data_IF_811400599052
#
_entry.id   IF_811400599052
#
_cell.length_a   1.000
_cell.length_b   1.000
_cell.length_c   1.000
_cell.angle_alpha   90.00
_cell.angle_beta   90.00
_cell.angle_gamma   90.00
#
_symmetry.space_group_name_H-M   'P 1'
#
loop_
_entity.id
_entity.type
_entity.pdbx_description
1 polymer ?
#
# COMPACT_ATOMS: atom_id res chain seq x y z
N UNK A 1 -7.76 2.65 24.58
CA UNK A 1 -6.86 3.37 23.14
C UNK A 1 -6.61 2.19 22.76
N UNK A 2 -6.78 1.32 22.11
CA UNK A 2 -6.45 -0.25 21.83
C UNK A 2 -7.06 0.25 20.26
N UNK A 3 -5.88 0.27 19.21
CA UNK A 3 -6.37 0.24 17.57
C UNK A 3 -6.18 1.77 16.64
N UNK A 4 -4.87 1.68 16.07
CA UNK A 4 -4.21 2.45 15.04
C UNK A 4 -2.74 2.96 16.46
N UNK A 5 -2.23 2.48 16.60
CA UNK A 5 -0.59 2.81 16.54
C UNK A 5 -0.20 2.14 15.72
N UNK A 6 0.13 2.65 13.99
CA UNK A 6 0.90 2.36 13.23
C UNK A 6 1.12 3.33 12.22
N UNK A 7 1.21 4.64 12.34
CA UNK A 7 1.35 5.37 11.53
C UNK A 7 1.03 4.86 9.65
N UNK A 8 0.56 5.52 8.93
CA UNK A 8 -0.04 5.46 7.37
C UNK A 8 -1.80 4.60 7.49
N UNK A 9 -2.59 4.64 7.91
CA UNK A 9 -3.79 4.62 7.77
C UNK A 9 -4.76 3.84 6.43
N UNK A 10 -3.81 2.87 6.26
CA UNK A 10 -4.54 1.34 5.90
C UNK A 10 -3.94 0.12 5.86
N UNK A 11 -3.25 0.18 7.30
CA UNK A 11 -2.81 -1.30 7.47
C UNK A 11 -2.44 -1.00 8.47
N UNK A 12 -2.81 -2.85 9.08
CA UNK A 12 -2.19 -3.55 10.92
C UNK A 12 -0.51 -3.63 10.76
N UNK A 13 -0.10 -3.50 11.96
CA UNK A 13 1.48 -3.59 12.55
C UNK A 13 1.14 -5.42 12.15
N UNK A 14 0.25 -6.19 12.59
CA UNK A 14 0.13 -7.72 12.46
C UNK A 14 0.20 -7.92 10.85
N UNK A 15 0.00 -7.01 10.39
CA UNK A 15 0.16 -7.60 8.26
C UNK A 15 1.25 -7.40 8.13
N UNK A 16 2.50 -6.93 8.43
CA UNK A 16 4.05 -7.31 8.18
C UNK A 16 4.71 -7.87 9.18
N UNK A 17 5.63 -8.27 8.45
CA UNK A 17 6.76 -9.18 9.25
C UNK A 17 7.62 -8.06 10.08
N UNK A 18 7.59 -8.57 11.61
CA UNK A 18 8.04 -7.97 12.84
C UNK A 18 9.09 -7.01 12.52
N UNK A 19 10.55 -7.77 12.52
CA UNK A 19 11.93 -7.82 12.16
C UNK A 19 12.19 -7.80 10.50
N UNK A 20 11.04 -7.29 9.72
CA UNK A 20 12.04 -6.79 8.02
C UNK A 20 10.66 -5.95 7.28
N UNK A 21 11.46 -4.79 7.06
CA UNK A 21 10.84 -3.51 6.55
C UNK A 21 10.38 -3.99 5.47
N UNK A 22 9.14 -4.46 4.76
CA UNK A 22 8.59 -4.79 3.84
C UNK A 22 8.12 -3.96 2.69
N UNK A 23 8.00 -2.87 3.11
CA UNK A 23 7.13 -1.54 2.52
C UNK A 23 8.62 -1.17 1.61
N UNK A 24 10.15 -1.27 1.96
CA UNK A 24 10.67 -0.56 1.09
C UNK A 24 12.05 -1.48 1.55
N UNK A 25 12.70 -1.48 -0.08
CA UNK A 25 14.29 -2.03 0.08
C UNK A 25 15.45 -1.21 -0.03
N UNK A 26 16.49 -1.03 0.11
CA UNK A 26 17.29 -0.27 0.03
C UNK A 26 18.67 -1.11 -0.63
N UNK A 27 19.15 -0.88 -1.66
CA UNK A 27 20.08 -2.11 -2.93
C UNK A 27 21.31 -0.67 -3.24
N UNK A 28 22.52 -0.67 -3.61
CA UNK A 28 23.30 -0.15 -4.17
C UNK A 28 22.92 1.18 -4.15
N UNK A 29 22.13 2.20 -3.44
CA UNK A 29 22.30 3.25 -2.49
C UNK A 29 21.00 3.78 -2.92
N UNK A 30 19.92 2.74 -3.77
CA UNK A 30 18.69 3.20 -4.39
C UNK A 30 17.64 2.81 -3.67
N UNK A 31 16.65 3.50 -2.70
CA UNK A 31 15.12 3.32 -2.70
C UNK A 31 14.27 2.55 -3.89
N UNK A 32 13.79 1.22 -3.28
CA UNK A 32 12.86 0.53 -3.93
C UNK A 32 11.43 0.23 -3.16
N UNK A 33 10.29 0.83 -3.78
CA UNK A 33 9.36 0.92 -3.36
C UNK A 33 8.72 -0.35 -3.31
N UNK A 34 7.76 -0.75 -2.42
CA UNK A 34 6.52 -2.48 -2.76
C UNK A 34 5.82 -1.59 -3.51
N UNK A 35 5.61 -1.83 -5.57
CA UNK A 35 4.51 -1.10 -6.10
C UNK A 35 3.01 -1.84 -5.87
N UNK A 36 3.06 -2.75 -5.59
CA UNK A 36 1.48 -3.67 -5.04
C UNK A 36 0.85 -3.29 -3.55
N UNK A 37 2.13 -2.78 -2.74
CA UNK A 37 1.99 -2.50 -1.37
C UNK A 37 1.29 -0.73 -1.70
N UNK A 38 2.32 -0.26 -2.45
CA UNK A 38 1.37 1.63 -2.57
C UNK A 38 0.15 1.56 -3.40
N UNK A 39 -0.36 0.55 -4.32
CA UNK A 39 -1.54 0.10 -4.68
C UNK A 39 -2.38 0.00 -3.70
N UNK A 40 -2.35 -1.28 -2.80
CA UNK A 40 -2.88 -1.39 -1.87
C UNK A 40 -3.38 -0.34 -0.62
N UNK A 41 -2.24 0.54 -0.71
CA UNK A 41 -2.44 1.62 0.55
C UNK A 41 -3.76 2.91 -0.44
N UNK A 42 -3.55 2.74 -1.82
CA UNK A 42 -4.87 3.35 -2.49
C UNK A 42 -5.68 2.89 -2.39
N UNK A 43 -5.96 2.11 -2.05
CA UNK A 43 -7.61 0.89 -2.23
C UNK A 43 -8.03 1.16 -0.49
N UNK A 44 -7.12 1.19 0.33
CA UNK A 44 -7.46 1.24 1.80
C UNK A 44 -7.57 2.34 2.54
N UNK A 45 -6.92 3.40 1.68
CA UNK A 45 -6.59 4.92 2.44
C UNK A 45 -8.19 5.59 2.14
N UNK A 46 -8.69 6.82 2.92
CA UNK A 46 -9.91 7.15 2.90
C UNK A 46 -9.79 8.18 1.57
N UNK A 47 -10.47 7.95 0.31
CA UNK A 47 -10.43 9.11 -0.37
C UNK A 47 -9.12 8.95 -1.76
N UNK A 48 -8.68 7.74 -1.37
CA UNK A 48 -7.85 7.42 -2.22
C UNK A 48 -8.37 6.56 -3.13
N UNK A 49 -7.71 6.21 -4.41
CA UNK A 49 -7.81 4.97 -5.33
C UNK A 49 -6.27 4.19 -5.73
N UNK A 50 -6.78 3.11 -6.00
CA UNK A 50 -4.84 2.36 -7.09
C UNK A 50 -4.65 3.41 -8.39
N UNK A 51 -5.63 4.08 -8.58
CA UNK A 51 -5.35 4.89 -9.89
C UNK A 51 -4.86 6.23 -9.53
N UNK A 52 -5.13 6.99 -8.65
CA UNK A 52 -4.41 7.56 -7.99
C UNK A 52 -3.03 7.25 -7.89
N UNK A 53 -2.27 6.58 -7.58
CA UNK A 53 -1.45 5.98 -6.91
C UNK A 53 -0.09 5.48 -8.24
N UNK A 54 -1.34 4.76 -9.15
CA UNK A 54 -0.06 4.20 -10.47
C UNK A 54 -0.32 5.76 -11.35
N UNK A 55 -0.78 6.87 -10.60
CA UNK A 55 -0.26 8.11 -12.06
C UNK A 55 0.51 8.91 -10.98
N UNK A 56 0.67 8.77 -9.80
CA UNK A 56 2.08 9.26 -8.82
C UNK A 56 3.12 8.79 -9.24
N UNK A 57 3.18 7.58 -8.85
CA UNK A 57 4.43 6.61 -9.07
C UNK A 57 4.56 6.07 -10.05
N UNK A 58 3.94 5.93 -11.08
CA UNK A 58 4.12 5.09 -12.44
C UNK A 58 4.57 6.21 -13.40
N UNK A 59 3.57 7.24 -13.83
CA UNK A 59 2.69 8.29 -14.56
C UNK A 59 2.61 7.42 -15.69
N UNK A 60 3.41 7.95 -17.25
CA UNK A 60 2.67 7.26 -18.40
C UNK A 60 4.09 6.30 -18.78
N UNK A 61 4.67 5.64 -17.55
CA UNK A 61 5.45 4.12 -17.78
C UNK A 61 4.84 3.31 -18.64
N UNK A 62 5.58 3.09 -20.09
CA UNK A 62 4.76 1.91 -20.90
C UNK A 62 5.08 0.00 -19.99
N UNK A 63 4.20 -0.49 -20.37
CA UNK A 63 4.47 -1.75 -19.82
C UNK A 63 4.66 -1.95 -18.06
N UNK A 64 3.81 -1.12 -17.14
CA UNK A 64 3.28 -1.18 -15.87
C UNK A 64 1.83 -1.94 -15.70
N UNK A 65 2.12 -3.62 -15.47
CA UNK A 65 1.04 -4.37 -15.22
C UNK A 65 -0.26 -3.44 -14.76
N UNK A 66 -1.63 -4.03 -15.29
CA UNK A 66 -2.90 -3.27 -14.70
C UNK A 66 -2.99 -4.19 -12.88
N UNK A 67 -3.33 -2.83 -12.46
CA UNK A 67 -3.71 -3.68 -10.95
C UNK A 67 -4.63 -4.80 -11.02
N UNK A 68 -4.85 -5.42 -10.46
CA UNK A 68 -5.78 -6.77 -10.50
C UNK A 68 -6.28 -6.43 -8.62
N UNK A 69 -7.90 -6.47 -8.30
CA UNK A 69 -7.92 -6.82 -7.24
C UNK A 69 -8.25 -8.31 -6.47
N UNK A 70 -7.55 -8.49 -5.75
CA UNK A 70 -7.72 -9.84 -4.97
C UNK A 70 -8.63 -9.44 -4.06
N UNK A 71 -9.10 -10.68 -3.03
CA UNK A 71 -9.54 -10.52 -1.52
C UNK A 71 -8.84 -10.60 -0.96
N UNK A 72 -9.36 -9.76 -0.11
CA UNK A 72 -8.43 -9.51 0.95
C UNK A 72 -7.67 -7.51 0.55
N UNK A 73 -8.09 -7.26 -0.35
CA UNK A 73 -7.28 -6.34 -0.71
C UNK A 73 -8.07 -4.87 0.13
N UNK A 74 -9.43 -4.83 0.43
CA UNK A 74 -10.52 -4.07 0.97
C UNK A 74 -10.17 -4.34 2.56
N UNK A 75 -10.00 -3.57 3.43
CA UNK A 75 -10.28 -3.62 4.58
C UNK A 75 -11.86 -3.67 5.38
N UNK A 76 -12.00 -4.60 5.60
CA UNK A 76 -13.36 -5.56 6.20
C UNK A 76 -13.07 -4.49 7.76
N UNK A 77 -11.97 -4.68 8.25
CA UNK A 77 -12.28 -3.99 9.95
C UNK A 77 -12.54 -2.48 9.65
N UNK A 78 -12.45 -1.97 8.38
CA UNK A 78 -12.67 -0.22 8.10
C UNK A 78 -14.31 0.25 8.70
N UNK A 79 -14.27 0.95 9.70
CA UNK A 79 -15.81 1.24 9.72
C UNK A 79 -16.19 2.05 8.27
N UNK A 80 -17.18 1.63 8.58
CA UNK A 80 -18.10 1.86 6.83
C UNK A 80 -18.57 3.45 6.99
N UNK A 81 -18.28 4.63 6.04
CA UNK A 81 -18.43 5.90 6.24
C UNK A 81 -19.96 6.02 6.43
#
# INVERSE_FOLDING_TARGET
>A
MEGCLGAYGGFYTEEFPQDTFAQLGVVGGYCYLNASLIRLFGVRAPGLSWEDMDEQFFGAIPGVPPYQQRDGDEDLRKPRK
#
